data_IF_802349743230
#
_entry.id   IF_802349743230
#
_cell.length_a   1.000
_cell.length_b   1.000
_cell.length_c   1.000
_cell.angle_alpha   90.00
_cell.angle_beta   90.00
_cell.angle_gamma   90.00
#
_symmetry.space_group_name_H-M   'P 1'
#
loop_
_entity.id
_entity.type
_entity.pdbx_description
1 polymer ?
#
# COMPACT_ATOMS: atom_id res chain seq x y z
N UNK A 1 18.69 3.43 15.59
CA UNK A 1 18.25 2.92 14.79
C UNK A 1 17.79 3.90 14.42
N UNK A 2 18.52 4.92 13.46
CA UNK A 2 18.47 6.62 14.03
C UNK A 2 18.73 7.03 12.11
N UNK A 3 17.32 7.25 11.38
CA UNK A 3 17.21 7.23 10.18
C UNK A 3 17.79 8.66 9.59
N UNK A 4 19.21 8.53 9.11
CA UNK A 4 19.59 9.81 8.25
C UNK A 4 18.18 10.48 7.32
N UNK A 5 17.98 11.65 8.36
CA UNK A 5 17.15 12.18 7.06
C UNK A 5 18.32 13.39 6.74
N UNK A 6 18.53 13.24 4.90
CA UNK A 6 19.64 14.32 4.58
C UNK A 6 18.66 15.62 4.67
N UNK A 7 20.07 16.67 5.11
CA UNK A 7 19.34 18.15 5.96
C UNK A 7 20.03 18.53 4.44
N UNK A 8 19.47 19.44 4.28
CA UNK A 8 18.89 20.16 2.92
C UNK A 8 19.61 21.26 2.88
N UNK A 9 20.17 21.90 4.14
CA UNK A 9 21.09 23.12 4.78
C UNK A 9 22.32 22.63 4.73
N UNK A 10 23.50 21.84 4.43
CA UNK A 10 24.39 21.81 5.03
C UNK A 10 25.56 21.74 3.74
N UNK A 11 25.48 22.26 2.58
CA UNK A 11 25.94 21.89 1.43
C UNK A 11 26.41 23.45 0.81
N UNK A 12 27.23 24.04 0.64
CA UNK A 12 28.04 25.35 -0.57
C UNK A 12 27.05 25.31 -1.98
N UNK A 13 26.16 25.98 -1.56
CA UNK A 13 25.28 26.61 -3.07
C UNK A 13 25.60 26.29 -4.12
N UNK A 14 26.78 26.38 -4.42
CA UNK A 14 28.00 26.71 -5.60
C UNK A 14 28.10 25.32 -6.78
N UNK A 15 27.35 24.38 -6.20
CA UNK A 15 27.54 23.02 -6.79
C UNK A 15 26.37 22.27 -7.13
N UNK A 16 24.98 22.58 -6.75
CA UNK A 16 23.65 22.26 -6.97
C UNK A 16 23.04 22.48 -8.28
N UNK A 17 23.64 23.15 -9.53
CA UNK A 17 23.16 23.69 -10.81
C UNK A 17 23.79 22.22 -11.43
N UNK A 18 23.14 21.87 -12.50
CA UNK A 18 23.70 20.53 -13.27
C UNK A 18 23.60 21.37 -14.57
N UNK A 19 24.46 21.59 -15.27
CA UNK A 19 24.71 22.22 -16.83
C UNK A 19 23.70 21.09 -17.41
N UNK A 20 22.91 21.97 -18.36
CA UNK A 20 22.65 21.48 -20.03
C UNK A 20 23.40 20.02 -20.63
N UNK A 21 24.41 20.25 -20.63
CA UNK A 21 25.45 19.17 -21.00
C UNK A 21 25.42 18.07 -20.05
N UNK A 22 25.51 18.31 -18.48
CA UNK A 22 25.56 17.14 -18.31
C UNK A 22 24.48 16.44 -17.96
N UNK A 23 23.03 17.07 -17.90
CA UNK A 23 21.81 15.95 -18.04
C UNK A 23 21.64 15.71 -19.23
N UNK A 24 22.03 16.00 -20.66
CA UNK A 24 22.27 15.10 -21.89
C UNK A 24 23.60 14.07 -21.66
N UNK A 25 24.56 14.41 -20.93
CA UNK A 25 25.25 13.11 -21.02
C UNK A 25 25.06 12.30 -20.10
N UNK A 26 24.14 12.22 -19.04
CA UNK A 26 23.15 11.63 -18.02
C UNK A 26 22.11 10.96 -18.60
N UNK A 27 21.51 11.15 -19.48
CA UNK A 27 20.42 11.07 -20.39
C UNK A 27 21.24 9.70 -21.49
N UNK A 28 22.47 10.34 -22.38
CA UNK A 28 22.86 9.53 -23.27
C UNK A 28 23.33 8.18 -22.83
N UNK A 29 24.16 8.27 -21.59
CA UNK A 29 24.74 7.22 -20.59
C UNK A 29 23.20 6.16 -20.51
N UNK A 30 22.10 6.70 -20.09
CA UNK A 30 21.36 6.03 -19.71
C UNK A 30 20.35 5.29 -20.59
N UNK A 31 20.53 5.37 -21.88
CA UNK A 31 19.98 5.36 -23.00
C UNK A 31 20.75 4.09 -23.77
N UNK A 32 21.93 4.34 -23.75
CA UNK A 32 23.24 3.47 -23.92
C UNK A 32 23.22 1.84 -22.74
N UNK A 33 23.12 2.13 -21.81
CA UNK A 33 22.58 0.95 -20.81
C UNK A 33 21.15 0.35 -21.13
N UNK A 34 20.33 1.36 -21.14
CA UNK A 34 19.01 0.22 -21.76
C UNK A 34 18.81 -0.09 -22.97
N UNK A 35 19.91 0.27 -23.24
CA UNK A 35 19.52 -0.55 -25.02
C UNK A 35 20.44 -1.72 -24.85
N UNK A 36 21.31 -1.48 -24.54
CA UNK A 36 22.39 -2.92 -23.91
C UNK A 36 21.68 -4.03 -23.04
N UNK A 37 20.76 -3.00 -21.85
CA UNK A 37 20.31 -4.46 -21.41
C UNK A 37 19.14 -5.05 -22.32
N UNK A 38 18.22 -4.50 -23.07
CA UNK A 38 17.61 -5.25 -24.03
C UNK A 38 17.95 -5.78 -24.98
N UNK A 39 19.64 -5.41 -25.90
CA UNK A 39 20.51 -6.77 -26.80
C UNK A 39 20.65 -8.00 -25.26
N UNK A 40 20.92 -7.74 -24.40
CA UNK A 40 21.13 -8.84 -23.47
C UNK A 40 19.63 -9.91 -23.61
N UNK A 41 18.86 -9.49 -23.46
CA UNK A 41 17.40 -10.23 -23.32
C UNK A 41 17.20 -10.73 -24.50
N UNK A 42 17.46 -10.25 -26.14
CA UNK A 42 17.41 -10.81 -27.04
C UNK A 42 15.86 -10.19 -27.80
N UNK A 43 15.37 -8.88 -27.02
CA UNK A 43 14.04 -7.83 -27.18
C UNK A 43 14.79 -7.34 -27.96
N UNK A 44 13.99 -6.37 -29.06
CA UNK A 44 14.04 -4.82 -29.46
C UNK A 44 13.31 -4.09 -28.17
N UNK A 45 14.20 -3.28 -28.04
CA UNK A 45 13.71 -2.08 -26.86
C UNK A 45 12.39 -1.19 -27.39
N UNK A 46 11.17 -1.21 -26.71
CA UNK A 46 10.03 -0.22 -27.06
C UNK A 46 10.51 0.58 -27.39
N UNK A 47 9.60 1.20 -28.08
CA UNK A 47 9.63 2.80 -28.47
C UNK A 47 10.05 3.52 -27.55
N UNK A 48 10.73 4.61 -27.24
CA UNK A 48 11.06 5.83 -26.17
C UNK A 48 9.66 6.57 -25.73
N UNK A 49 9.15 6.74 -25.05
CA UNK A 49 7.92 7.65 -24.86
C UNK A 49 8.39 8.81 -25.34
N UNK A 50 7.92 8.94 -26.35
CA UNK A 50 7.70 10.43 -26.97
C UNK A 50 7.67 11.49 -26.14
N UNK A 51 8.62 12.53 -25.98
CA UNK A 51 8.36 13.09 -24.85
C UNK A 51 7.61 14.57 -24.96
N UNK A 52 6.83 14.49 -26.07
CA UNK A 52 5.62 14.88 -26.66
C UNK A 52 4.06 14.32 -25.88
N UNK A 53 4.58 13.59 -24.51
CA UNK A 53 3.04 13.05 -23.58
C UNK A 53 2.34 14.35 -23.39
N UNK A 54 1.27 14.51 -23.94
CA UNK A 54 0.01 15.49 -23.86
C UNK A 54 0.36 16.67 -22.97
N UNK A 55 1.48 17.50 -23.82
CA UNK A 55 1.55 18.69 -23.45
C UNK A 55 -0.09 19.57 -22.33
N UNK A 56 -0.32 19.13 -21.63
CA UNK A 56 -0.69 19.54 -20.25
C UNK A 56 -0.99 21.03 -19.96
N UNK A 57 -2.05 21.59 -20.68
CA UNK A 57 -2.28 23.22 -20.85
C UNK A 57 -3.16 23.51 -19.40
N UNK A 58 -3.26 22.53 -18.44
CA UNK A 58 -3.45 22.87 -17.08
C UNK A 58 -2.41 23.69 -16.41
N UNK A 59 -2.86 25.10 -15.45
CA UNK A 59 -1.76 25.68 -14.97
C UNK A 59 -1.07 24.46 -14.16
N UNK A 60 -0.10 25.12 -13.30
CA UNK A 60 0.56 24.37 -11.99
C UNK A 60 -0.28 24.30 -11.14
N UNK A 61 -0.97 25.24 -10.53
CA UNK A 61 -2.06 25.63 -9.33
C UNK A 61 -3.09 23.99 -9.96
N UNK A 62 -3.75 23.99 -10.81
CA UNK A 62 -4.51 23.19 -11.19
C UNK A 62 -4.18 21.44 -10.83
N UNK A 63 -2.54 21.42 -11.16
CA UNK A 63 -2.11 20.59 -11.15
C UNK A 63 -1.73 19.94 -10.02
N UNK A 64 -0.89 20.58 -9.22
CA UNK A 64 -0.71 20.70 -7.54
C UNK A 64 -2.34 20.36 -6.92
N UNK A 65 -3.68 21.27 -7.15
CA UNK A 65 -5.14 20.98 -6.51
C UNK A 65 -5.60 19.55 -6.83
N UNK A 66 -5.52 19.18 -8.13
CA UNK A 66 -5.91 17.80 -8.47
C UNK A 66 -4.86 16.68 -7.53
N UNK A 67 -3.68 17.03 -7.33
CA UNK A 67 -3.08 16.19 -6.83
C UNK A 67 -3.25 16.36 -5.28
N UNK A 68 -3.60 17.49 -4.89
CA UNK A 68 -4.52 17.28 -3.33
C UNK A 68 -5.48 16.98 -3.05
N UNK A 69 -6.14 17.23 -3.77
CA UNK A 69 -7.96 16.50 -3.47
C UNK A 69 -7.70 14.84 -4.06
N UNK A 70 -7.55 14.48 -4.78
CA UNK A 70 -6.61 12.97 -4.73
C UNK A 70 -6.64 12.24 -3.81
N UNK A 71 -5.32 13.01 -2.67
CA UNK A 71 -4.88 12.67 -2.03
C UNK A 71 -6.04 12.56 -0.74
N UNK A 72 -6.70 14.37 -0.44
CA UNK A 72 -7.68 14.04 0.87
C UNK A 72 -8.49 12.86 0.41
N UNK A 73 -9.14 12.98 -1.08
CA UNK A 73 -10.36 11.59 -1.10
C UNK A 73 -9.87 10.39 -0.72
N UNK A 74 -8.48 10.20 -1.22
CA UNK A 74 -7.96 8.98 -0.66
C UNK A 74 -7.89 8.71 0.85
N UNK A 75 -8.19 9.69 1.53
CA UNK A 75 -7.31 9.52 2.91
C UNK A 75 -8.82 9.73 3.48
N UNK A 76 -9.82 10.78 2.97
CA UNK A 76 -11.23 10.68 3.39
C UNK A 76 -12.09 8.97 3.05
N UNK A 77 -11.62 8.50 2.38
CA UNK A 77 -12.06 6.77 1.81
C UNK A 77 -11.76 6.00 2.82
N UNK A 78 -10.33 5.67 3.21
CA UNK A 78 -9.90 4.90 3.89
C UNK A 78 -10.47 5.08 5.42
N UNK A 79 -10.90 6.47 6.30
CA UNK A 79 -11.11 6.82 7.20
C UNK A 79 -12.17 6.97 6.95
N UNK A 80 -13.29 6.55 6.10
CA UNK A 80 -14.47 6.85 6.27
C UNK A 80 -15.44 5.77 6.50
N UNK A 81 -15.93 5.38 8.11
CA UNK A 81 -16.45 4.90 9.08
C UNK A 81 -17.10 3.72 7.86
N UNK A 82 -17.76 3.74 6.84
CA UNK A 82 -18.83 3.45 6.17
C UNK A 82 -18.00 2.07 5.78
N UNK A 83 -16.19 2.12 5.21
CA UNK A 83 -15.56 1.47 4.56
C UNK A 83 -14.94 0.34 5.50
N UNK A 84 -14.71 0.63 7.05
CA UNK A 84 -14.36 0.11 8.61
C UNK A 84 -15.09 -1.10 8.55
N UNK A 85 -16.50 -0.72 8.44
CA UNK A 85 -18.23 -1.70 8.42
C UNK A 85 -18.17 -2.33 7.59
N UNK A 86 -18.43 -3.08 7.15
CA UNK A 86 -19.12 -4.12 6.23
C UNK A 86 -19.98 -4.78 7.12
N UNK A 87 -21.23 -4.65 6.38
CA UNK A 87 -22.09 -5.98 6.81
C UNK A 87 -21.99 -7.27 6.35
N UNK A 88 -21.94 -8.03 7.43
CA UNK A 88 -21.58 -9.75 7.09
C UNK A 88 -21.97 -10.54 6.44
N UNK A 89 -21.30 -11.00 5.43
CA UNK A 89 -21.45 -11.89 4.88
C UNK A 89 -22.47 -13.67 5.38
N UNK A 90 -23.23 -14.25 4.43
CA UNK A 90 -24.22 -15.26 5.03
C UNK A 90 -22.80 -16.70 5.47
N UNK A 91 -21.88 -16.91 4.64
CA UNK A 91 -20.85 -17.59 5.12
C UNK A 91 -20.05 -17.04 6.40
N UNK A 92 -20.14 -15.85 7.04
CA UNK A 92 -19.62 -15.32 8.10
C UNK A 92 -20.51 -15.52 9.15
N UNK A 93 -22.15 -15.08 9.04
CA UNK A 93 -22.99 -15.40 10.28
C UNK A 93 -22.72 -17.18 10.26
N UNK A 94 -22.66 -17.94 9.50
CA UNK A 94 -23.03 -19.18 9.79
C UNK A 94 -22.00 -19.81 10.54
N UNK A 95 -20.55 -19.65 9.69
CA UNK A 95 -19.42 -19.70 10.60
C UNK A 95 -19.49 -19.02 12.15
N UNK A 96 -20.14 -17.61 12.59
CA UNK A 96 -20.50 -17.33 14.08
C UNK A 96 -21.38 -18.26 14.44
N UNK A 97 -22.56 -19.01 14.01
CA UNK A 97 -23.60 -19.65 14.55
C UNK A 97 -22.78 -21.21 15.02
N UNK A 98 -21.77 -22.04 13.99
CA UNK A 98 -21.25 -22.91 14.75
C UNK A 98 -20.50 -22.68 15.63
N UNK A 99 -19.52 -21.67 15.92
CA UNK A 99 -18.81 -21.05 16.94
C UNK A 99 -19.84 -20.87 18.15
N UNK A 100 -21.11 -20.22 17.81
CA UNK A 100 -21.48 -20.29 19.41
C UNK A 100 -22.08 -21.22 19.60
N UNK A 101 -22.74 -22.75 18.78
CA UNK A 101 -23.28 -23.62 19.30
C UNK A 101 -22.00 -24.62 20.11
N UNK A 102 -20.32 -24.48 19.39
CA UNK A 102 -19.48 -25.08 19.90
C UNK A 102 -19.56 -24.73 21.38
N UNK A 103 -19.48 -23.38 21.69
CA UNK A 103 -18.83 -22.73 22.92
C UNK A 103 -20.23 -23.51 23.92
N UNK A 104 -21.64 -23.84 23.77
CA UNK A 104 -22.95 -24.18 24.51
C UNK A 104 -23.22 -25.72 24.49
N UNK A 105 -22.43 -26.15 23.60
CA UNK A 105 -21.73 -27.69 23.78
C UNK A 105 -20.73 -27.88 24.71
N UNK A 106 -19.65 -26.73 24.54
CA UNK A 106 -18.80 -27.56 25.69
C UNK A 106 -19.35 -26.20 27.50
N UNK A 107 -19.80 -25.91 27.07
CA UNK A 107 -20.41 -25.56 28.58
C UNK A 107 -21.33 -26.31 29.23
N UNK A 108 -22.10 -26.73 28.10
CA UNK A 108 -22.85 -28.05 28.59
C UNK A 108 -22.11 -29.50 29.52
N UNK A 109 -21.27 -29.33 28.14
CA UNK A 109 -20.24 -30.77 28.55
C UNK A 109 -19.45 -30.36 30.00
N UNK A 110 -19.14 -28.97 30.08
CA UNK A 110 -18.44 -29.05 31.81
C UNK A 110 -19.51 -28.75 32.47
N UNK A 111 -20.61 -28.28 32.51
CA UNK A 111 -21.81 -28.64 33.88
C UNK A 111 -22.10 -29.88 33.91
N UNK A 112 -22.31 -30.75 32.79
CA UNK A 112 -22.45 -32.13 32.96
C UNK A 112 -21.50 -32.65 33.99
N UNK A 113 -19.88 -32.49 33.37
CA UNK A 113 -18.50 -33.52 34.65
C UNK A 113 -19.07 -33.00 35.59
N UNK A 114 -19.30 -31.87 35.99
CA UNK A 114 -19.39 -30.61 37.06
C UNK A 114 -19.99 -31.31 38.19
N UNK A 115 -21.47 -31.28 37.53
CA UNK A 115 -22.71 -32.38 38.33
C UNK A 115 -22.30 -33.73 38.56
N UNK A 116 -21.47 -34.80 37.98
CA UNK A 116 -21.16 -36.31 38.19
C UNK A 116 -20.71 -36.07 39.08
N UNK A 117 -18.99 -34.96 39.22
CA UNK A 117 -17.87 -35.36 39.93
C UNK A 117 -19.04 -34.44 41.40
N UNK A 118 -20.11 -33.93 41.65
CA UNK A 118 -20.47 -33.25 42.68
C UNK A 118 -21.28 -34.41 43.63
N UNK A 119 -21.85 -35.28 42.39
CA UNK A 119 -22.47 -36.46 43.04
C UNK A 119 -21.82 -37.55 43.31
N UNK A 120 -20.82 -38.07 42.58
CA UNK A 120 -19.72 -38.94 43.15
C UNK A 120 -19.45 -38.57 44.71
N UNK A 121 -19.23 -37.27 44.75
CA UNK A 121 -18.86 -37.00 46.34
C UNK A 121 -19.87 -37.14 47.41
N UNK A 122 -20.97 -37.16 47.09
CA UNK A 122 -22.04 -37.08 47.60
C UNK A 122 -22.64 -38.47 48.26
N UNK A 123 -21.62 -39.42 47.59
CA UNK A 123 -22.12 -40.53 47.79
C UNK A 123 -21.01 -40.78 48.48
#
# INVERSE_FOLDING_TARGET
MDGDIPSISSGSVGSRFVSQADIEKAKATRDEQWRAAYARLGQEPPPRPQEDADYDGRSLYEKLQSQKNAKQEEWEEKTKLSNQFRSLEEDEVLFLDSVMEEKRAQERARQDQDGEQVKDFKE
#
